data_IF_266747587748
#
_entry.id   IF_266747587748
#
_cell.length_a   1.000
_cell.length_b   1.000
_cell.length_c   1.000
_cell.angle_alpha   90.00
_cell.angle_beta   90.00
_cell.angle_gamma   90.00
#
_symmetry.space_group_name_H-M   'P 1'
#
loop_
_entity.id
_entity.type
_entity.pdbx_description
1 polymer ?
#
# COMPACT_ATOMS: atom_id res chain seq x y z
N UNK A 1 17.54 8.28 16.80
CA UNK A 1 16.04 9.23 16.27
C UNK A 1 15.10 7.89 16.41
N UNK A 2 13.92 8.06 16.99
CA UNK A 2 12.84 7.17 17.12
C UNK A 2 12.00 7.54 15.53
N UNK A 3 11.43 6.57 14.84
CA UNK A 3 10.63 6.71 13.82
C UNK A 3 9.32 5.70 13.93
N UNK A 4 8.29 5.64 13.93
CA UNK A 4 7.36 5.17 13.96
C UNK A 4 6.46 4.55 12.53
N UNK A 5 6.80 3.12 11.85
CA UNK A 5 6.36 2.86 11.02
C UNK A 5 4.51 2.75 11.05
N UNK A 6 3.38 3.48 11.00
CA UNK A 6 2.37 3.36 10.97
C UNK A 6 1.27 2.70 10.13
N UNK A 7 0.75 1.68 9.78
CA UNK A 7 -0.40 1.72 8.99
C UNK A 7 -1.53 2.23 9.31
N UNK A 8 -2.60 3.05 8.43
CA UNK A 8 -3.41 3.60 8.53
C UNK A 8 -4.64 2.82 7.50
N UNK A 9 -4.36 1.55 7.45
CA UNK A 9 -5.78 0.87 6.69
C UNK A 9 -5.80 1.05 5.31
N UNK A 10 -6.77 0.43 5.19
CA UNK A 10 -6.71 0.07 3.04
C UNK A 10 -7.88 1.32 3.09
N UNK A 11 -8.35 2.51 3.52
CA UNK A 11 -9.16 3.42 2.83
C UNK A 11 -9.59 3.93 4.23
N UNK A 12 -10.75 3.22 4.89
CA UNK A 12 -11.68 3.66 5.55
C UNK A 12 -10.61 4.09 7.05
N UNK A 13 -11.26 5.61 7.61
CA UNK A 13 -11.06 5.88 8.65
C UNK A 13 -11.12 5.42 9.85
N UNK A 14 -11.44 4.53 9.57
CA UNK A 14 -11.76 3.35 10.65
C UNK A 14 -11.01 2.32 10.79
N UNK A 15 -10.33 2.12 10.18
CA UNK A 15 -9.50 0.69 9.63
C UNK A 15 -8.10 1.53 10.68
N UNK A 16 -7.99 2.24 11.24
CA UNK A 16 -7.06 3.04 12.22
C UNK A 16 -6.46 2.29 13.69
N UNK A 17 -5.83 1.61 13.76
CA UNK A 17 -6.17 0.87 15.33
C UNK A 17 -5.68 1.92 16.01
N UNK A 18 -6.07 1.34 17.46
CA UNK A 18 -6.15 2.23 18.63
C UNK A 18 -4.28 2.36 18.86
N UNK A 19 -3.52 1.22 18.66
CA UNK A 19 -2.28 1.94 19.10
C UNK A 19 -1.82 2.30 17.93
N UNK A 20 -2.05 2.56 16.93
CA UNK A 20 -1.78 3.97 15.89
C UNK A 20 -2.02 4.71 16.68
N UNK A 21 -3.81 5.30 17.11
CA UNK A 21 -3.54 6.06 17.37
C UNK A 21 -3.19 6.60 18.30
N UNK A 22 -2.54 5.78 19.71
CA UNK A 22 -1.60 6.28 20.48
C UNK A 22 -0.31 6.49 20.25
N UNK A 23 0.16 6.15 19.26
CA UNK A 23 1.28 6.15 18.75
C UNK A 23 1.34 7.97 17.94
N UNK A 24 0.97 8.01 17.50
CA UNK A 24 0.72 9.49 17.16
C UNK A 24 0.69 10.48 18.21
N UNK A 25 0.05 9.93 19.12
CA UNK A 25 -0.18 11.02 20.52
C UNK A 25 1.54 11.56 20.59
N UNK A 26 2.23 10.67 20.71
CA UNK A 26 3.30 10.93 21.23
C UNK A 26 4.77 11.49 20.07
N UNK A 27 4.08 11.39 18.57
CA UNK A 27 5.04 11.94 17.03
C UNK A 27 5.04 13.34 17.46
N UNK A 28 6.04 13.91 17.41
CA UNK A 28 6.20 15.06 16.62
C UNK A 28 6.00 15.76 15.08
N UNK A 29 6.78 14.57 14.33
CA UNK A 29 6.97 15.22 12.68
C UNK A 29 6.34 13.76 12.07
N UNK A 30 5.39 13.86 11.11
CA UNK A 30 4.89 12.87 10.71
C UNK A 30 5.42 13.18 8.81
N UNK A 31 6.07 12.12 8.38
CA UNK A 31 7.19 12.07 7.14
C UNK A 31 5.67 11.66 5.83
N UNK A 32 5.84 12.10 5.15
CA UNK A 32 5.02 11.82 3.47
C UNK A 32 6.15 11.75 2.54
N UNK A 33 6.26 10.87 1.91
CA UNK A 33 6.75 10.97 0.47
C UNK A 33 5.26 11.20 -0.66
N UNK A 34 5.79 12.80 -1.27
CA UNK A 34 4.73 13.76 -2.21
C UNK A 34 5.34 13.36 -3.62
N UNK A 35 3.93 12.43 -4.11
CA UNK A 35 4.36 12.01 -5.33
C UNK A 35 3.31 13.16 -6.51
N UNK A 36 3.37 14.23 -6.20
CA UNK A 36 2.77 15.42 -7.03
C UNK A 36 1.45 15.27 -6.86
N UNK A 37 0.55 16.24 -7.70
CA UNK A 37 -0.81 16.52 -7.86
C UNK A 37 -1.88 15.35 -8.35
N UNK A 38 -1.25 14.47 -9.76
CA UNK A 38 -1.91 12.71 -9.02
C UNK A 38 -2.18 12.11 -8.68
N UNK A 39 -1.98 12.26 -7.31
CA UNK A 39 -1.59 11.44 -5.92
C UNK A 39 -1.95 12.16 -5.06
N UNK A 40 -2.50 13.45 -4.94
CA UNK A 40 -2.68 14.55 -3.81
C UNK A 40 -3.75 13.95 -2.64
N UNK A 41 -4.47 13.02 -3.59
CA UNK A 41 -5.38 12.40 -2.23
C UNK A 41 -5.13 11.80 -1.28
N UNK A 42 -4.26 11.19 -1.58
CA UNK A 42 -3.12 10.16 -0.58
C UNK A 42 -2.51 11.08 0.05
N UNK A 43 -1.71 12.45 0.01
CA UNK A 43 -1.58 12.91 0.79
C UNK A 43 -2.68 14.06 1.69
N UNK A 44 -3.41 14.30 1.22
CA UNK A 44 -5.20 14.65 2.00
C UNK A 44 -5.57 13.28 3.56
N UNK A 45 -5.24 12.28 2.53
CA UNK A 45 -6.11 10.97 3.58
C UNK A 45 -4.87 10.97 4.83
N UNK A 46 -3.83 11.35 4.58
CA UNK A 46 -3.14 11.47 6.01
C UNK A 46 -3.00 13.03 6.65
N UNK A 47 -3.19 13.72 6.46
CA UNK A 47 -3.34 15.21 6.22
C UNK A 47 -4.37 14.72 7.32
N UNK A 48 -5.95 14.58 6.69
CA UNK A 48 -7.19 14.75 7.41
C UNK A 48 -6.90 13.81 8.75
N UNK A 49 -5.99 12.42 8.66
CA UNK A 49 -5.42 11.19 10.21
C UNK A 49 -4.69 12.60 11.37
N UNK A 50 -3.50 12.88 10.36
CA UNK A 50 -3.51 13.84 11.51
C UNK A 50 -3.86 14.82 12.26
N UNK A 51 -4.79 15.84 11.57
CA UNK A 51 -5.97 16.97 11.84
C UNK A 51 -6.49 16.20 12.78
N UNK A 52 -7.32 15.15 12.80
CA UNK A 52 -8.29 14.34 13.51
C UNK A 52 -7.62 14.06 14.75
N UNK A 53 -6.41 13.08 14.48
CA UNK A 53 -5.99 12.39 15.81
C UNK A 53 -4.88 13.03 16.38
N UNK A 54 -3.94 14.05 16.07
CA UNK A 54 -2.92 14.27 16.50
C UNK A 54 -2.63 15.67 15.65
N UNK A 55 -3.19 16.78 15.99
CA UNK A 55 -3.54 18.23 15.64
C UNK A 55 -2.04 18.65 16.12
N UNK A 56 -0.91 18.49 17.09
CA UNK A 56 -0.02 18.89 17.17
C UNK A 56 1.06 18.49 16.55
N UNK A 57 1.04 17.62 15.10
CA UNK A 57 2.02 17.05 14.59
C UNK A 57 2.24 17.80 13.22
N UNK A 58 3.76 18.13 12.96
CA UNK A 58 4.22 18.66 11.72
C UNK A 58 4.00 17.29 10.66
N UNK A 59 3.14 17.75 9.47
CA UNK A 59 3.23 17.40 8.19
C UNK A 59 4.29 17.83 7.34
N UNK A 60 5.59 16.66 7.09
CA UNK A 60 6.71 17.47 6.12
C UNK A 60 6.65 16.13 5.24
N UNK A 61 6.28 16.87 4.03
CA UNK A 61 6.09 16.81 2.46
C UNK A 61 7.63 16.40 1.89
N UNK A 62 8.23 15.27 1.74
CA UNK A 62 9.45 15.04 1.24
C UNK A 62 9.03 14.90 -0.54
N UNK A 63 9.73 15.54 -1.35
CA UNK A 63 9.53 15.05 -2.25
C UNK A 63 9.77 13.78 -3.11
N UNK A 64 8.82 13.02 -3.82
CA UNK A 64 9.36 11.94 -4.03
C UNK A 64 10.16 11.91 -5.63
N UNK A 65 11.68 11.48 -5.63
CA UNK A 65 12.15 11.74 -6.36
C UNK A 65 11.58 10.45 -7.91
N UNK A 66 11.50 11.37 -9.10
CA UNK A 66 10.86 10.40 -10.58
C UNK A 66 11.52 8.97 -10.74
N UNK A 67 10.53 8.08 -11.18
CA UNK A 67 10.98 6.97 -11.47
C UNK A 67 10.37 6.57 -12.80
N UNK A 68 11.50 5.99 -13.61
CA UNK A 68 11.09 5.84 -14.90
C UNK A 68 10.03 4.06 -14.50
N UNK A 69 8.96 3.80 -15.32
CA UNK A 69 8.20 2.70 -14.91
C UNK A 69 8.26 1.80 -15.75
N UNK A 70 8.73 2.02 -16.95
CA UNK A 70 8.99 1.16 -17.96
C UNK A 70 10.68 0.96 -18.44
N UNK A 71 11.24 0.95 -18.23
CA UNK A 71 12.79 0.92 -17.98
C UNK A 71 12.81 -1.14 -17.99
N UNK A 72 14.50 -0.73 -18.92
CA UNK A 72 15.01 -2.15 -19.44
C UNK A 72 15.48 -3.03 -18.43
N UNK A 73 16.17 -2.47 -17.00
CA UNK A 73 16.04 -3.22 -15.35
C UNK A 73 15.28 -2.61 -15.17
N UNK A 74 14.39 -3.26 -14.52
CA UNK A 74 13.21 -2.61 -13.33
C UNK A 74 14.01 -2.74 -11.89
N UNK A 75 15.03 -3.81 -11.65
CA UNK A 75 15.39 -3.99 -10.68
C UNK A 75 16.23 -2.80 -10.22
N UNK A 76 17.46 -2.63 -11.45
CA UNK A 76 18.12 -1.58 -11.45
C UNK A 76 17.96 0.15 -10.86
N UNK A 77 16.86 0.41 -11.71
CA UNK A 77 16.07 1.89 -11.28
C UNK A 77 15.24 1.76 -10.14
N UNK A 78 14.61 0.20 -9.27
CA UNK A 78 14.25 0.66 -8.28
C UNK A 78 14.96 0.66 -7.06
N UNK A 79 16.16 0.03 -7.37
CA UNK A 79 17.42 -0.03 -6.46
C UNK A 79 17.46 1.60 -6.13
N UNK A 80 18.16 2.40 -7.42
CA UNK A 80 18.25 3.70 -7.38
C UNK A 80 17.40 4.59 -6.92
N UNK A 81 15.98 4.45 -7.50
CA UNK A 81 15.17 4.94 -6.40
C UNK A 81 14.71 4.88 -5.45
N UNK A 82 15.21 3.90 -4.56
CA UNK A 82 15.17 3.54 -2.97
C UNK A 82 16.02 4.66 -2.02
N UNK A 83 17.61 4.13 -3.11
CA UNK A 83 18.56 5.21 -2.69
C UNK A 83 18.39 6.85 -2.20
N UNK A 84 17.93 7.38 -3.76
CA UNK A 84 17.57 8.73 -3.52
C UNK A 84 16.54 9.30 -2.69
N UNK A 85 16.18 7.94 -2.03
CA UNK A 85 14.88 8.62 -1.33
C UNK A 85 15.24 8.56 -0.35
N UNK A 86 16.52 7.48 0.32
CA UNK A 86 16.81 7.52 1.50
C UNK A 86 17.59 8.68 1.83
N UNK A 87 18.49 9.25 0.89
CA UNK A 87 19.06 10.67 0.68
C UNK A 87 18.16 11.48 1.08
N UNK A 88 16.97 11.59 0.23
CA UNK A 88 15.91 12.95 0.73
C UNK A 88 15.55 12.78 2.54
N UNK A 89 15.15 11.53 2.83
CA UNK A 89 14.60 11.01 3.96
C UNK A 89 15.58 11.27 5.23
N UNK A 90 16.83 10.87 5.18
CA UNK A 90 18.17 11.27 5.76
C UNK A 90 18.56 12.61 6.00
N UNK A 91 18.41 13.34 5.30
CA UNK A 91 18.15 15.02 5.04
C UNK A 91 17.32 15.32 6.27
N UNK A 92 15.89 14.64 5.55
CA UNK A 92 15.01 15.40 6.37
C UNK A 92 14.97 14.94 7.30
N UNK A 93 14.86 14.14 7.91
CA UNK A 93 15.67 13.55 9.70
C UNK A 93 16.26 14.26 10.38
N UNK A 94 17.50 14.80 9.73
CA UNK A 94 18.40 15.52 10.71
C UNK A 94 18.00 16.69 10.65
N UNK A 95 17.38 17.54 9.84
CA UNK A 95 16.73 18.73 9.76
C UNK A 95 15.33 18.91 10.90
N UNK A 96 14.47 17.84 11.05
CA UNK A 96 13.44 18.12 11.51
C UNK A 96 13.56 17.02 13.50
N UNK A 97 14.30 15.78 12.99
CA UNK A 97 14.34 14.97 14.54
C UNK A 97 15.87 15.38 15.10
N UNK A 98 16.64 16.14 14.40
CA UNK A 98 18.64 16.06 14.86
C UNK A 98 18.54 17.62 16.05
N UNK A 99 17.17 18.50 15.89
CA UNK A 99 17.36 19.36 17.18
C UNK A 99 17.12 18.97 18.19
N UNK A 100 17.66 19.73 19.48
CA UNK A 100 17.77 19.32 21.08
C UNK A 100 16.06 19.05 21.19
N UNK A 101 15.92 18.04 21.87
CA UNK A 101 15.08 17.73 22.75
C UNK A 101 14.59 16.58 22.00
N UNK A 102 14.39 15.17 22.12
CA UNK A 102 14.44 14.05 21.05
C UNK A 102 12.84 14.02 20.77
N UNK A 103 13.03 14.66 19.15
CA UNK A 103 11.73 14.56 18.09
C UNK A 103 11.77 13.01 17.73
N UNK A 104 10.14 12.52 18.18
CA UNK A 104 9.86 11.17 17.35
C UNK A 104 9.53 11.75 15.85
N UNK A 105 9.70 10.72 15.05
CA UNK A 105 9.35 10.68 13.61
C UNK A 105 7.87 10.16 13.80
N UNK A 106 7.58 10.00 12.48
CA UNK A 106 6.39 8.61 11.62
C UNK A 106 6.50 8.32 10.42
N UNK A 107 6.39 7.83 9.59
CA UNK A 107 5.74 7.48 8.56
C UNK A 107 3.88 6.83 8.78
N UNK A 108 2.54 7.52 7.97
CA UNK A 108 1.30 6.94 7.98
C UNK A 108 1.59 6.09 6.25
N UNK A 109 1.34 4.43 6.44
CA UNK A 109 1.57 3.57 5.58
C UNK A 109 0.52 3.43 5.29
N UNK A 110 0.18 3.37 3.42
CA UNK A 110 -1.29 2.82 3.53
C UNK A 110 -1.57 1.68 3.30
N UNK A 111 -2.51 0.78 4.22
CA UNK A 111 -2.58 -0.79 4.32
C UNK A 111 -1.86 -0.99 5.50
N UNK A 112 -0.92 -2.00 5.03
CA UNK A 112 0.24 -2.15 6.60
C UNK A 112 1.56 -2.32 5.90
N UNK A 113 2.28 -2.38 6.81
CA UNK A 113 3.55 -1.76 6.70
C UNK A 113 4.03 -3.10 6.35
N UNK A 114 3.40 -4.10 6.41
CA UNK A 114 4.44 -5.58 6.09
C UNK A 114 4.28 -6.19 4.80
N UNK A 115 3.32 -5.12 3.79
CA UNK A 115 2.60 -5.98 2.48
C UNK A 115 2.64 -4.87 1.54
N UNK A 116 3.48 -5.38 0.69
CA UNK A 116 4.22 -4.44 -1.00
C UNK A 116 4.76 -3.41 0.05
N UNK A 117 4.76 -2.92 0.94
CA UNK A 117 5.66 -1.32 1.14
C UNK A 117 6.81 -1.64 0.84
N UNK A 118 7.27 -0.30 0.74
CA UNK A 118 8.96 -0.30 1.15
C UNK A 118 9.82 0.90 1.99
N UNK A 119 8.68 0.84 3.11
CA UNK A 119 9.55 2.30 3.71
C UNK A 119 10.19 1.90 4.69
N UNK A 120 10.11 0.26 5.14
CA UNK A 120 11.09 -0.27 6.05
C UNK A 120 12.60 -0.46 5.75
N UNK A 121 12.81 -0.73 3.67
CA UNK A 121 14.04 -0.49 2.97
C UNK A 121 14.44 0.14 2.95
N UNK A 122 13.54 1.38 2.37
CA UNK A 122 14.29 2.79 2.78
C UNK A 122 14.69 3.21 4.17
N UNK A 123 13.95 2.94 5.29
CA UNK A 123 14.32 2.98 6.83
C UNK A 123 16.35 2.48 6.75
N UNK A 124 16.15 1.04 6.07
CA UNK A 124 16.84 0.30 6.46
C UNK A 124 18.44 1.15 5.46
N UNK A 125 18.29 1.60 4.39
CA UNK A 125 19.24 2.55 3.62
C UNK A 125 19.80 3.67 4.47
N UNK A 126 18.57 4.35 5.22
CA UNK A 126 19.24 5.65 5.65
C UNK A 126 20.14 5.20 6.98
N UNK A 127 19.95 4.24 7.42
CA UNK A 127 21.06 3.61 8.33
C UNK A 127 22.37 2.92 8.00
N UNK A 128 22.44 2.48 6.14
CA UNK A 128 23.48 2.22 6.00
C UNK A 128 23.93 3.78 5.49
N UNK A 129 23.46 4.43 5.47
CA UNK A 129 24.05 6.37 5.00
C UNK A 129 24.66 6.66 6.30
N UNK A 130 24.35 6.37 7.34
CA UNK A 130 25.10 6.39 8.82
C UNK A 130 23.93 7.18 9.74
N UNK A 131 22.71 7.46 9.13
CA UNK A 131 21.72 8.02 10.58
C UNK A 131 21.47 7.06 10.97
N UNK A 132 21.66 7.13 12.27
CA UNK A 132 21.20 6.40 13.75
C UNK A 132 19.60 6.29 13.88
N UNK A 133 19.04 5.81 12.99
CA UNK A 133 17.52 5.58 13.47
C UNK A 133 16.73 4.26 13.45
N UNK A 134 16.08 4.55 15.07
CA UNK A 134 15.52 3.18 15.53
C UNK A 134 13.93 3.17 14.88
N UNK A 135 13.46 2.18 14.33
CA UNK A 135 12.29 2.55 13.95
C UNK A 135 11.56 0.98 14.39
N UNK A 136 9.65 1.36 14.90
CA UNK A 136 9.27 0.19 15.71
C UNK A 136 7.62 0.80 14.54
N UNK A 137 7.29 -0.42 13.97
CA UNK A 137 5.98 -1.12 13.55
C UNK A 137 4.81 -1.13 14.07
N UNK A 138 3.92 -0.69 13.61
CA UNK A 138 2.20 -0.94 14.17
C UNK A 138 1.69 -1.30 13.08
N UNK A 139 0.86 -2.53 12.90
CA UNK A 139 0.23 -2.76 11.96
C UNK A 139 -1.18 -2.52 12.02
N UNK A 140 -1.88 -2.47 10.86
CA UNK A 140 -2.73 -2.52 10.25
C UNK A 140 -3.94 -3.15 9.42
N UNK A 141 -5.06 -2.62 9.75
CA UNK A 141 -6.14 -3.37 8.32
C UNK A 141 -5.41 -3.60 6.76
N UNK A 142 -5.29 -4.47 6.16
CA UNK A 142 -4.46 -5.19 5.55
C UNK A 142 -5.60 -4.71 3.65
N UNK A 143 -5.46 -4.31 2.68
CA UNK A 143 -6.24 -4.72 1.75
C UNK A 143 -6.58 -5.88 1.54
N UNK A 144 -6.02 -7.23 1.86
CA UNK A 144 -6.63 -8.83 1.68
C UNK A 144 -7.61 -8.88 2.79
N UNK A 145 -7.53 -7.91 3.84
CA UNK A 145 -8.83 -8.23 4.96
C UNK A 145 -9.67 -7.16 4.89
N UNK A 146 -9.14 -6.26 4.66
CA UNK A 146 -10.55 -5.20 3.62
C UNK A 146 -11.05 -6.05 2.63
N UNK A 147 -10.71 -6.46 1.07
CA UNK A 147 -11.08 -7.51 0.41
C UNK A 147 -11.94 -8.22 0.71
N UNK A 148 -11.38 -9.24 1.56
CA UNK A 148 -12.14 -10.37 2.12
C UNK A 148 -13.64 -10.10 2.98
N UNK A 149 -13.25 -8.71 3.81
CA UNK A 149 -14.18 -7.99 4.53
C UNK A 149 -15.87 -7.69 3.87
N UNK A 150 -15.21 -7.41 2.71
CA UNK A 150 -16.56 -6.38 2.16
C UNK A 150 -16.98 -7.52 1.16
N UNK A 151 -16.68 -8.62 0.66
CA UNK A 151 -16.93 -9.93 -0.06
C UNK A 151 -17.96 -10.63 1.36
N UNK A 152 -17.71 -10.32 2.42
CA UNK A 152 -18.27 -11.71 2.84
C UNK A 152 -17.55 -13.25 3.10
N UNK A 153 -16.41 -13.04 3.00
CA UNK A 153 -15.77 -14.01 2.82
C UNK A 153 -14.50 -14.54 3.79
N UNK A 154 -14.16 -15.86 3.77
CA UNK A 154 -13.01 -16.34 4.51
C UNK A 154 -11.26 -16.02 3.85
N UNK A 155 -10.10 -15.69 3.59
CA UNK A 155 -8.97 -15.57 2.66
C UNK A 155 -9.32 -16.90 2.14
N UNK A 156 -8.58 -17.81 2.85
CA UNK A 156 -8.61 -19.52 2.53
C UNK A 156 -9.60 -20.04 2.53
N UNK A 157 -9.39 -21.39 1.98
CA UNK A 157 -10.70 -22.22 1.84
C UNK A 157 -9.92 -23.49 3.06
N UNK A 158 -10.92 -23.99 3.61
CA UNK A 158 -10.43 -25.05 4.61
C UNK A 158 -9.14 -26.06 4.16
N UNK A 159 -7.98 -25.84 4.62
CA UNK A 159 -6.65 -26.32 4.86
C UNK A 159 -5.96 -26.37 3.04
N UNK A 160 -6.63 -25.53 2.44
CA UNK A 160 -5.77 -24.98 1.49
C UNK A 160 -4.89 -23.66 1.46
N UNK A 161 -3.56 -23.54 0.84
CA UNK A 161 -2.77 -22.70 0.78
C UNK A 161 -3.48 -21.36 -0.05
N UNK A 162 -2.72 -20.23 0.34
CA UNK A 162 -3.33 -19.01 -0.72
C UNK A 162 -1.61 -18.17 -1.04
N UNK A 163 -1.44 -18.13 -2.35
CA UNK A 163 -0.01 -17.28 -2.60
C UNK A 163 -0.37 -16.14 -3.03
N UNK A 164 -0.06 -15.27 -1.88
CA UNK A 164 0.05 -13.82 -2.06
C UNK A 164 0.97 -13.35 -3.35
N UNK A 165 0.35 -12.70 -4.47
CA UNK A 165 1.42 -12.10 -5.48
C UNK A 165 1.09 -11.44 -6.34
N UNK A 166 1.80 -10.47 -7.13
CA UNK A 166 1.56 -9.48 -8.32
C UNK A 166 0.91 -9.76 -9.50
N UNK A 167 0.20 -9.24 -10.31
CA UNK A 167 -0.17 -9.20 -11.66
C UNK A 167 0.49 -9.80 -12.19
N UNK A 168 2.27 -9.34 -12.64
CA UNK A 168 3.69 -9.60 -13.42
C UNK A 168 3.36 -11.26 -12.86
N UNK A 169 3.58 -11.89 -11.88
CA UNK A 169 4.02 -13.07 -11.41
C UNK A 169 2.48 -14.00 -11.31
N UNK A 170 1.24 -13.31 -11.69
CA UNK A 170 0.05 -14.35 -11.44
C UNK A 170 0.54 -15.45 -12.41
N UNK A 171 1.19 -15.76 -13.88
CA UNK A 171 1.45 -16.82 -14.47
C UNK A 171 2.37 -17.60 -13.91
N UNK A 172 3.09 -17.22 -13.24
CA UNK A 172 4.30 -18.21 -12.03
C UNK A 172 3.15 -19.26 -11.27
N UNK A 173 1.91 -18.94 -10.80
CA UNK A 173 0.83 -19.52 -10.00
C UNK A 173 1.24 -20.97 -10.36
N UNK A 174 0.75 -21.88 -9.43
CA UNK A 174 0.27 -23.59 -9.87
C UNK A 174 -0.67 -23.51 -9.63
N UNK A 175 -1.39 -24.22 -11.15
CA UNK A 175 -2.58 -23.98 -11.12
C UNK A 175 -3.34 -25.12 -9.78
N UNK A 176 -4.76 -24.39 -9.92
CA UNK A 176 -5.72 -24.80 -8.64
C UNK A 176 -5.09 -24.39 -7.31
N UNK A 177 -3.81 -23.36 -7.20
CA UNK A 177 -4.13 -22.17 -6.69
C UNK A 177 -4.91 -21.51 -5.60
N UNK A 178 -5.33 -21.39 -5.26
CA UNK A 178 -5.85 -19.57 -4.47
C UNK A 178 -4.66 -18.63 -4.35
N UNK A 179 -4.93 -17.13 -5.33
CA UNK A 179 -4.26 -16.37 -4.64
C UNK A 179 -4.98 -15.14 -4.79
N UNK A 180 -4.21 -14.61 -3.90
CA UNK A 180 -4.41 -12.98 -3.76
C UNK A 180 -3.58 -12.16 -4.62
N UNK A 181 -4.02 -11.33 -5.64
CA UNK A 181 -3.27 -10.44 -6.32
C UNK A 181 -3.33 -8.71 -6.20
N UNK A 182 -2.20 -8.28 -5.61
CA UNK A 182 -2.03 -6.79 -5.76
C UNK A 182 -0.88 -6.13 -6.75
N UNK A 183 -0.88 -4.79 -7.31
CA UNK A 183 -0.12 -4.15 -7.89
C UNK A 183 -0.47 -5.19 -9.37
N UNK A 184 -1.60 -5.16 -9.72
CA UNK A 184 -1.82 -5.63 -11.31
C UNK A 184 -2.02 -4.00 -12.04
N UNK A 185 -0.91 -3.87 -12.86
CA UNK A 185 -1.13 -2.90 -13.78
C UNK A 185 -2.12 -2.93 -14.98
N UNK A 186 -1.88 -4.42 -15.41
CA UNK A 186 -3.36 -4.52 -16.16
C UNK A 186 -4.69 -5.24 -15.81
N UNK A 187 -4.48 -6.42 -16.60
CA UNK A 187 -5.81 -7.53 -16.15
C UNK A 187 -5.45 -8.81 -16.02
N UNK A 188 -4.33 -8.97 -15.07
CA UNK A 188 -3.70 -10.40 -15.37
C UNK A 188 -4.26 -11.69 -14.88
N UNK A 189 -5.46 -11.63 -14.79
CA UNK A 189 -6.46 -12.82 -14.48
C UNK A 189 -6.89 -13.09 -16.46
N UNK A 190 -7.09 -12.46 -17.20
CA UNK A 190 -7.63 -12.54 -18.41
C UNK A 190 -6.62 -13.36 -19.40
N UNK A 191 -5.72 -13.34 -18.87
CA UNK A 191 -4.34 -14.41 -19.06
C UNK A 191 -4.03 -15.23 -18.69
N UNK A 192 -3.82 -15.52 -17.17
CA UNK A 192 -3.53 -16.29 -16.15
C UNK A 192 -4.77 -17.19 -15.31
N UNK A 193 -5.75 -16.78 -15.43
CA UNK A 193 -6.89 -17.43 -14.62
C UNK A 193 -7.55 -18.26 -15.48
N UNK A 194 -7.88 -20.11 -14.75
CA UNK A 194 -9.08 -20.18 -15.52
C UNK A 194 -10.96 -19.28 -15.79
N UNK A 195 -11.21 -20.12 -16.57
CA UNK A 195 -12.28 -19.19 -16.67
C UNK A 195 -13.27 -19.09 -16.01
N UNK A 196 -13.28 -20.48 -15.59
CA UNK A 196 -14.03 -21.32 -14.67
C UNK A 196 -13.48 -21.06 -12.50
N UNK A 197 -12.47 -20.30 -12.66
CA UNK A 197 -12.05 -19.95 -11.44
C UNK A 197 -13.15 -18.97 -11.25
N UNK A 198 -13.60 -18.76 -9.67
CA UNK A 198 -13.94 -17.57 -9.16
C UNK A 198 -12.69 -16.24 -9.01
N UNK A 199 -13.56 -15.21 -9.45
CA UNK A 199 -12.42 -13.48 -9.01
C UNK A 199 -14.09 -12.73 -7.97
N UNK A 200 -13.41 -12.45 -6.82
CA UNK A 200 -13.27 -11.45 -5.77
C UNK A 200 -12.59 -10.46 -5.94
N UNK A 201 -13.08 -9.33 -6.96
CA UNK A 201 -12.33 -8.27 -6.85
C UNK A 201 -12.98 -6.94 -6.11
N UNK A 202 -11.98 -6.13 -5.74
CA UNK A 202 -12.02 -4.47 -4.92
C UNK A 202 -11.22 -3.61 -5.85
N UNK A 203 -11.46 -2.30 -6.04
CA UNK A 203 -10.91 -1.09 -5.93
C UNK A 203 -11.43 -0.43 -4.72
N UNK A 204 -10.68 0.91 -4.58
CA UNK A 204 -10.71 1.94 -3.51
C UNK A 204 -11.26 1.32 -2.21
N UNK A 205 -11.02 0.15 -1.90
CA UNK A 205 -11.65 -0.78 -0.34
C UNK A 205 -11.75 0.54 0.52
N UNK A 206 -12.78 -0.28 1.23
CA UNK A 206 -13.21 0.86 2.55
C UNK A 206 -12.67 2.64 2.69
N UNK A 207 -13.16 2.84 1.17
CA UNK A 207 -13.41 4.57 0.83
C UNK A 207 -14.94 4.35 -0.06
N UNK A 208 -15.35 5.72 0.03
CA UNK A 208 -16.77 6.11 -0.69
C UNK A 208 -16.46 5.27 -1.55
N UNK A 209 -15.35 5.50 -2.81
CA UNK A 209 -15.55 5.17 -3.85
C UNK A 209 -15.37 3.37 -3.93
N UNK A 210 -15.51 2.60 -2.89
CA UNK A 210 -15.24 1.19 -2.65
C UNK A 210 -16.44 0.62 -3.89
N UNK A 211 -15.86 -0.65 -5.11
CA UNK A 211 -16.04 -0.73 -6.14
C UNK A 211 -15.97 -2.16 -5.81
N UNK A 212 -16.78 -3.12 -5.77
CA UNK A 212 -16.54 -4.34 -6.08
C UNK A 212 -17.39 -5.40 -7.10
N UNK A 213 -16.55 -6.46 -7.84
CA UNK A 213 -17.16 -7.32 -8.26
C UNK A 213 -16.64 -8.84 -8.00
N UNK A 214 -17.68 -10.10 -8.30
CA UNK A 214 -17.86 -11.07 -8.19
C UNK A 214 -18.30 -12.24 -9.05
N UNK A 215 -18.02 -12.98 -9.58
CA UNK A 215 -18.06 -13.88 -10.38
C UNK A 215 -17.21 -14.79 -11.38
N UNK A 216 -17.53 -15.80 -11.81
CA UNK A 216 -16.55 -16.71 -13.00
C UNK A 216 -15.58 -15.75 -13.56
N UNK A 217 -14.22 -16.11 -13.88
CA UNK A 217 -13.39 -15.01 -14.75
C UNK A 217 -13.96 -15.08 -15.99
N UNK A 218 -14.45 -16.47 -16.47
CA UNK A 218 -15.09 -16.20 -17.89
C UNK A 218 -16.45 -15.51 -18.08
N UNK A 219 -16.87 -14.85 -16.78
CA UNK A 219 -18.36 -14.32 -16.87
C UNK A 219 -18.29 -12.79 -16.39
N UNK A 220 -17.09 -12.61 -15.67
CA UNK A 220 -17.55 -11.46 -15.52
C UNK A 220 -15.76 -10.40 -15.50
N UNK A 221 -14.91 -11.53 -16.28
CA UNK A 221 -13.28 -10.83 -15.76
C UNK A 221 -13.52 -9.53 -16.96
N UNK A 222 -13.95 -9.64 -18.07
CA UNK A 222 -13.47 -8.26 -19.28
C UNK A 222 -14.44 -7.04 -18.90
N UNK A 223 -15.78 -7.00 -17.50
CA UNK A 223 -16.35 -6.46 -17.41
C UNK A 223 -15.73 -5.79 -16.86
N UNK A 224 -14.73 -6.59 -15.30
CA UNK A 224 -14.17 -5.80 -14.49
C UNK A 224 -12.57 -5.20 -15.49
N UNK A 225 -12.45 -5.73 -16.30
CA UNK A 225 -11.03 -5.12 -16.85
C UNK A 225 -11.66 -3.74 -17.77
N UNK A 226 -12.83 -3.50 -17.55
CA UNK A 226 -13.39 -2.24 -18.37
C UNK A 226 -13.81 -1.15 -17.54
N UNK A 227 -14.18 -1.89 -16.51
CA UNK A 227 -14.42 -0.50 -15.19
C UNK A 227 -13.21 -0.11 -14.79
N UNK A 228 -12.07 -1.23 -14.44
CA UNK A 228 -11.14 -1.03 -13.77
C UNK A 228 -10.32 0.52 -14.90
N UNK A 229 -10.40 0.30 -16.32
CA UNK A 229 -10.06 1.68 -17.31
C UNK A 229 -10.59 2.37 -16.75
N UNK A 230 -11.99 2.87 -16.99
CA UNK A 230 -12.74 3.78 -16.62
C UNK A 230 -12.43 4.40 -15.26
N UNK A 231 -12.63 3.53 -14.14
CA UNK A 231 -12.11 4.32 -12.56
C UNK A 231 -10.81 4.91 -12.85
N UNK A 232 -9.71 4.52 -13.25
CA UNK A 232 -8.74 4.74 -13.80
C UNK A 232 -8.49 6.17 -14.23
N UNK A 233 -8.85 6.36 -15.17
CA UNK A 233 -9.68 7.57 -16.31
C UNK A 233 -10.14 8.71 -15.05
N UNK A 234 -11.17 8.17 -14.80
CA UNK A 234 -12.10 9.33 -13.86
C UNK A 234 -11.59 9.79 -12.61
N UNK A 235 -10.48 8.83 -11.78
CA UNK A 235 -9.64 9.39 -10.70
C UNK A 235 -8.44 9.86 -11.18
N UNK A 236 -7.86 9.14 -12.43
CA UNK A 236 -6.27 9.49 -12.15
C UNK A 236 -5.45 8.56 -11.97
N UNK A 237 -5.74 7.70 -10.52
CA UNK A 237 -5.10 6.39 -10.41
C UNK A 237 -6.76 5.48 -10.05
N UNK A 238 -6.13 4.22 -9.60
CA UNK A 238 -6.77 3.04 -9.22
C UNK A 238 -5.99 2.19 -8.02
N UNK A 239 -6.42 2.07 -6.95
CA UNK A 239 -5.84 0.99 -5.87
C UNK A 239 -7.15 -0.55 -6.04
N UNK A 240 -6.85 -1.58 -6.58
CA UNK A 240 -7.86 -2.50 -6.62
C UNK A 240 -6.43 -4.07 -6.16
N UNK A 241 -7.22 -4.44 -6.01
CA UNK A 241 -7.00 -6.26 -5.38
C UNK A 241 -7.60 -7.61 -5.32
N UNK A 242 -7.41 -8.33 -5.68
CA UNK A 242 -8.57 -9.58 -6.13
C UNK A 242 -8.04 -10.65 -5.46
N UNK A 243 -8.78 -11.26 -5.55
CA UNK A 243 -8.73 -13.00 -4.77
C UNK A 243 -8.93 -13.94 -5.98
N UNK A 244 -8.73 -14.58 -7.08
CA UNK A 244 -8.56 -15.99 -7.19
C UNK A 244 -9.32 -17.24 -6.69
N UNK A 245 -9.97 -17.73 -6.55
CA UNK A 245 -10.33 -19.33 -6.18
C UNK A 245 -10.26 -20.14 -7.28
N UNK A 246 -9.82 -21.30 -7.30
CA UNK A 246 -9.86 -21.95 -7.32
C UNK A 246 -11.15 -23.13 -7.37
N UNK A 247 -11.94 -23.27 -8.47
CA UNK A 247 -12.86 -24.31 -8.53
C UNK A 247 -12.74 -25.26 -7.19
N UNK A 248 -13.94 -25.96 -6.55
CA UNK A 248 -13.57 -27.21 -5.45
C UNK A 248 -13.43 -28.29 -5.91
#
# INVERSE_FOLDING_TARGET
MDVDVIGIGAGSPSHISLEAIGALADVDVVFALDKGDAKADLLAARQAIVDKHAPHVELVAVPDPPRDRTPDNYGAVVRDWHQRRAELLADAFVAHLGREGKRRGAFLVWGDPSLYDSTLRILQRVRDLGVDVRSRVIPSVTAISALTAAHGECLNQIGKPVLITTGRRLGERTPGTDAVVMLDGGAAWLEHADPEEEILWGAFLGTELETLRRGRVGDVGEEIAELKKELRAEHGWIMDIYLLRSGA
#
